data_IF_930377162575
#
_entry.id   IF_930377162575
#
_cell.length_a   1.000
_cell.length_b   1.000
_cell.length_c   1.000
_cell.angle_alpha   90.00
_cell.angle_beta   90.00
_cell.angle_gamma   90.00
#
_symmetry.space_group_name_H-M   'P 1'
#
loop_
_entity.id
_entity.type
_entity.pdbx_description
1 polymer ?
#
# COMPACT_ATOMS: atom_id res chain seq x y z
N UNK A 1 -8.61 -6.27 19.50
CA UNK A 1 -8.38 -6.59 17.93
C UNK A 1 -7.41 -5.98 17.49
N UNK A 2 -6.29 -6.78 16.52
CA UNK A 2 -5.86 -5.69 15.68
C UNK A 2 -6.80 -5.13 14.33
N UNK A 3 -6.08 -4.29 14.11
CA UNK A 3 -6.87 -3.44 13.18
C UNK A 3 -5.73 -3.71 11.81
N UNK A 4 -6.66 -4.32 10.67
CA UNK A 4 -5.59 -4.97 9.37
C UNK A 4 -5.89 -3.18 8.36
N UNK A 5 -4.84 -2.81 7.88
CA UNK A 5 -4.93 -1.64 7.43
C UNK A 5 -4.07 -2.23 6.30
N UNK A 6 -5.25 -2.46 4.66
CA UNK A 6 -4.35 -2.86 3.18
C UNK A 6 -4.02 -1.63 2.61
N UNK A 7 -2.79 -1.31 2.36
CA UNK A 7 -2.16 0.03 1.52
C UNK A 7 -2.47 -0.69 -0.43
N UNK A 8 -3.22 0.31 -0.68
CA UNK A 8 -3.58 -0.27 -2.21
C UNK A 8 -2.34 0.84 -2.72
N UNK A 9 -2.54 0.64 -4.32
CA UNK A 9 -1.89 1.86 -5.09
C UNK A 9 -3.18 1.24 -6.67
N UNK A 10 -3.89 2.59 -6.28
CA UNK A 10 -5.37 2.21 -7.21
C UNK A 10 -6.35 1.17 -6.40
N UNK A 11 -6.59 -0.37 -7.66
CA UNK A 11 -6.61 -0.88 -7.37
C UNK A 11 -5.71 -2.67 -6.80
N UNK A 12 -4.85 -2.18 -6.99
CA UNK A 12 -3.63 -3.21 -6.79
C UNK A 12 -3.01 -2.78 -4.96
N UNK A 13 -3.09 -4.27 -4.43
CA UNK A 13 -2.42 -3.89 -2.85
C UNK A 13 -0.68 -4.04 -2.90
N UNK A 14 -0.41 -3.23 -2.41
CA UNK A 14 1.13 -3.34 -2.24
C UNK A 14 1.61 -3.98 -0.74
N UNK A 15 0.89 -3.38 0.24
CA UNK A 15 1.53 -4.08 1.17
C UNK A 15 0.36 -4.35 2.67
N UNK A 16 0.29 -4.97 3.59
CA UNK A 16 -0.86 -5.26 5.08
C UNK A 16 0.41 -4.89 6.08
N UNK A 17 -0.69 -3.45 6.74
CA UNK A 17 -0.15 -3.41 7.93
C UNK A 17 -1.19 -3.92 9.25
N UNK A 18 -0.97 -4.49 10.05
CA UNK A 18 -1.24 -5.10 11.50
C UNK A 18 -1.18 -4.43 12.24
N UNK A 19 -2.02 -3.09 12.54
CA UNK A 19 -2.33 -2.52 14.25
C UNK A 19 -2.48 -3.28 15.08
N UNK A 20 -1.95 -3.03 16.78
CA UNK A 20 -2.82 -3.63 17.52
C UNK A 20 -2.50 -2.71 18.77
N UNK A 21 -2.85 -2.17 19.95
CA UNK A 21 -3.02 -2.06 20.96
C UNK A 21 -3.48 -0.41 21.11
N UNK A 22 -3.15 0.40 22.07
CA UNK A 22 -4.18 1.61 22.02
C UNK A 22 -3.14 2.49 22.42
N UNK A 23 -2.84 3.91 22.72
CA UNK A 23 -1.94 4.78 22.66
C UNK A 23 -0.20 4.59 23.01
N UNK A 24 0.17 4.66 24.04
CA UNK A 24 1.35 4.41 24.34
C UNK A 24 2.08 2.62 23.75
N UNK A 25 1.09 1.80 23.27
CA UNK A 25 0.95 0.64 23.58
C UNK A 25 1.07 -0.06 22.00
N UNK A 26 0.95 0.86 21.27
CA UNK A 26 0.43 0.68 19.74
C UNK A 26 2.03 -0.56 19.13
N UNK A 27 1.81 -1.29 18.62
CA UNK A 27 2.54 -2.24 17.86
C UNK A 27 1.89 -2.06 16.10
N UNK A 28 3.07 -2.26 15.88
CA UNK A 28 2.63 -2.01 14.26
C UNK A 28 3.54 -3.27 13.73
N UNK A 29 2.65 -4.34 12.87
CA UNK A 29 3.36 -5.64 12.05
C UNK A 29 3.26 -4.64 10.41
N UNK A 30 4.24 -4.68 9.87
CA UNK A 30 4.55 -4.55 7.81
C UNK A 30 4.71 -5.65 7.68
N UNK A 31 3.79 -5.98 6.46
CA UNK A 31 4.19 -7.12 5.45
C UNK A 31 4.02 -6.74 3.99
N UNK A 32 5.12 -6.44 3.24
CA UNK A 32 5.26 -6.44 1.91
C UNK A 32 4.86 -7.70 0.84
N UNK A 33 3.18 -7.20 0.18
CA UNK A 33 3.20 -8.59 -0.75
C UNK A 33 4.20 -8.80 -1.73
N UNK A 34 4.02 -10.50 -2.10
CA UNK A 34 4.90 -11.09 -3.21
C UNK A 34 5.03 -9.97 -4.44
N UNK A 35 6.62 -10.23 -4.94
CA UNK A 35 6.85 -9.06 -5.92
C UNK A 35 6.12 -8.94 -7.01
N UNK A 36 5.17 -9.92 -7.46
CA UNK A 36 4.34 -9.91 -8.78
C UNK A 36 3.26 -8.37 -8.24
N UNK A 37 3.15 -8.38 -7.26
CA UNK A 37 2.45 -7.03 -6.82
C UNK A 37 2.78 -5.77 -7.25
N UNK A 38 4.31 -5.50 -7.05
CA UNK A 38 5.03 -4.26 -7.44
C UNK A 38 5.55 -4.22 -8.96
N UNK A 39 5.29 -5.64 -9.63
CA UNK A 39 6.01 -5.46 -11.03
C UNK A 39 4.31 -5.13 -11.48
N UNK A 40 3.15 -5.29 -11.08
CA UNK A 40 1.66 -4.87 -11.74
C UNK A 40 1.82 -3.42 -11.15
N UNK A 41 1.87 -2.96 -10.24
CA UNK A 41 1.85 -1.84 -9.67
C UNK A 41 3.22 -0.88 -11.13
N UNK A 42 4.06 -1.29 -11.30
CA UNK A 42 5.04 -0.47 -12.45
C UNK A 42 4.45 -0.48 -13.32
N UNK A 43 3.43 -1.69 -13.88
CA UNK A 43 3.22 -2.07 -14.99
C UNK A 43 2.41 -0.93 -15.43
N UNK A 44 1.03 -0.72 -14.36
CA UNK A 44 0.02 0.14 -14.53
C UNK A 44 0.86 1.59 -14.36
N UNK A 45 1.41 1.85 -13.77
CA UNK A 45 2.04 3.43 -13.61
C UNK A 45 2.62 3.23 -14.67
N UNK A 46 3.08 2.92 -15.69
CA UNK A 46 4.21 2.92 -16.82
C UNK A 46 3.02 2.79 -17.87
N UNK A 47 1.64 2.42 -17.67
CA UNK A 47 0.75 2.58 -18.65
C UNK A 47 -0.09 3.58 -18.94
N UNK A 48 -0.68 3.99 -17.40
CA UNK A 48 -1.24 5.25 -17.44
C UNK A 48 -0.43 6.57 -18.16
N UNK A 49 0.85 6.64 -17.90
CA UNK A 49 1.63 7.06 -18.58
C UNK A 49 2.11 8.45 -17.44
N UNK A 50 2.23 7.75 -16.04
CA UNK A 50 1.92 8.61 -14.63
C UNK A 50 4.01 8.85 -14.78
N UNK A 51 3.87 9.95 -15.56
CA UNK A 51 5.36 10.62 -15.85
C UNK A 51 5.57 11.31 -14.67
N UNK A 52 4.63 11.65 -13.69
CA UNK A 52 4.52 12.85 -12.81
C UNK A 52 4.72 12.14 -11.61
N UNK A 53 5.41 12.51 -10.76
CA UNK A 53 5.61 10.97 -9.78
C UNK A 53 4.48 11.79 -8.56
N UNK A 54 4.24 12.60 -8.67
CA UNK A 54 2.73 13.42 -7.91
C UNK A 54 1.48 12.63 -8.30
N UNK A 55 1.29 12.19 -9.55
CA UNK A 55 -0.28 11.03 -10.23
C UNK A 55 -0.15 9.96 -9.01
N UNK A 56 1.39 9.26 -9.08
CA UNK A 56 1.91 7.82 -8.55
C UNK A 56 1.55 8.09 -7.27
N UNK A 57 1.68 9.17 -6.10
CA UNK A 57 1.75 9.27 -4.86
C UNK A 57 0.23 9.51 -4.41
N UNK A 58 -0.37 10.03 -5.05
CA UNK A 58 -2.00 10.72 -5.05
C UNK A 58 -2.63 9.57 -5.21
N UNK A 59 -2.67 8.48 -5.69
CA UNK A 59 -3.72 7.39 -5.76
C UNK A 59 -3.55 6.45 -4.71
N UNK A 60 -2.56 6.74 -3.72
CA UNK A 60 -2.46 5.78 -2.64
C UNK A 60 -3.59 5.81 -1.29
N UNK A 61 -4.76 4.44 -1.53
CA UNK A 61 -5.39 4.67 -0.54
C UNK A 61 -4.84 3.63 0.80
N UNK A 62 -5.54 3.69 1.67
CA UNK A 62 -5.16 3.23 3.01
C UNK A 62 -7.22 2.69 3.20
N UNK A 63 -6.98 1.18 3.37
CA UNK A 63 -8.51 0.99 4.34
C UNK A 63 -8.25 -0.42 5.35
#
# INVERSE_FOLDING_TARGET
MAHLITLFWRDIPAQVIAESGRGRNRQQAKIELPRRFAIAIDAAAMKDGANSTDDYLAEWRRS
#
